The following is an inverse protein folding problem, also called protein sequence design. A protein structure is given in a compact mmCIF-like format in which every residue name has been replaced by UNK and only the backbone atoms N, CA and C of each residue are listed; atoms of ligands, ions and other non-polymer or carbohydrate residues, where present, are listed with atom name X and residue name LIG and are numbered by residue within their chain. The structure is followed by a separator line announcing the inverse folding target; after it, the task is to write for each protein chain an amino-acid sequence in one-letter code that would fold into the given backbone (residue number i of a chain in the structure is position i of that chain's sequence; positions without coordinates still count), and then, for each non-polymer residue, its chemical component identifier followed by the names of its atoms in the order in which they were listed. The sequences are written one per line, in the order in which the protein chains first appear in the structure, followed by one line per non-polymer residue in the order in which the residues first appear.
data_IF_404190882663
#
_entry.id   IF_404190882663
#
_cell.length_a   1.000
_cell.length_b   1.000
_cell.length_c   1.000
_cell.angle_alpha   90.00
_cell.angle_beta   90.00
_cell.angle_gamma   90.00
#
_symmetry.space_group_name_H-M   'P 1'
#
loop_
_entity.id
_entity.type
_entity.pdbx_description
1 polymer ?
#
# COMPACT_ATOMS: atom_id res chain seq x y z
N UNK A 1 -42.93 -33.31 33.92
CA UNK A 1 -42.18 -32.71 34.29
C UNK A 1 -40.88 -32.60 33.18
N UNK A 2 -41.13 -31.77 32.79
CA UNK A 2 -40.11 -31.85 31.76
C UNK A 2 -38.95 -30.56 32.47
N UNK A 3 -37.46 -31.58 32.44
CA UNK A 3 -36.05 -30.98 33.12
C UNK A 3 -35.54 -29.89 32.03
N UNK A 4 -35.85 -28.27 32.33
CA UNK A 4 -34.67 -27.48 32.07
C UNK A 4 -33.56 -27.57 32.31
N UNK A 5 -32.81 -27.94 31.70
CA UNK A 5 -31.13 -28.19 32.08
C UNK A 5 -30.62 -26.48 31.57
N UNK A 6 -30.82 -25.46 32.26
CA UNK A 6 -29.95 -24.59 32.07
C UNK A 6 -28.23 -24.76 31.83
N UNK A 7 -27.41 -24.95 30.97
CA UNK A 7 -25.88 -25.27 30.81
C UNK A 7 -25.61 -23.10 30.94
N UNK A 8 -24.92 -23.00 31.95
CA UNK A 8 -24.32 -21.77 31.87
C UNK A 8 -23.28 -21.52 30.92
N UNK A 9 -23.57 -20.55 29.90
CA UNK A 9 -22.86 -19.54 29.13
C UNK A 9 -21.92 -19.21 29.74
N UNK A 10 -20.38 -19.54 29.83
CA UNK A 10 -19.17 -18.79 30.21
C UNK A 10 -18.81 -18.33 28.68
N UNK A 11 -19.39 -16.91 29.08
CA UNK A 11 -18.94 -15.75 28.81
C UNK A 11 -17.03 -15.64 28.96
N UNK A 12 -16.14 -16.49 28.03
CA UNK A 12 -14.65 -15.65 28.39
C UNK A 12 -14.33 -14.52 28.15
N UNK A 13 -14.63 -13.80 28.89
CA UNK A 13 -13.90 -12.23 28.80
C UNK A 13 -12.13 -12.32 28.22
N UNK A 14 -12.22 -12.28 26.94
CA UNK A 14 -10.44 -12.61 26.63
C UNK A 14 -10.06 -10.95 27.13
N UNK A 15 -9.38 -11.19 27.81
CA UNK A 15 -8.74 -9.77 28.62
C UNK A 15 -8.05 -8.90 27.60
N UNK A 16 -8.26 -8.51 26.65
CA UNK A 16 -7.39 -7.43 25.80
C UNK A 16 -6.16 -7.08 26.85
N UNK A 17 -5.23 -7.00 26.35
CA UNK A 17 -3.89 -6.90 27.13
C UNK A 17 -3.80 -5.13 26.84
N UNK A 18 -2.66 -4.66 27.91
CA UNK A 18 -3.09 -2.56 27.85
C UNK A 18 -2.55 -2.54 26.31
N UNK A 19 -2.92 -1.42 25.30
CA UNK A 19 -2.37 -1.18 24.59
C UNK A 19 -0.74 -0.67 24.71
N UNK A 20 0.37 -1.25 23.70
CA UNK A 20 1.61 -1.03 23.83
C UNK A 20 2.40 -0.26 22.55
N UNK A 21 3.29 -0.09 22.91
CA UNK A 21 3.99 0.87 21.62
C UNK A 21 4.48 -0.17 20.44
N UNK A 22 3.98 0.34 19.11
CA UNK A 22 4.65 -0.66 18.38
C UNK A 22 5.86 -1.01 18.02
N UNK A 23 6.23 -1.91 17.77
CA UNK A 23 7.87 -2.50 17.38
C UNK A 23 7.96 -2.23 16.16
N UNK A 24 9.68 -1.42 16.01
CA UNK A 24 10.41 -1.16 15.16
C UNK A 24 11.09 -2.47 14.19
N UNK A 25 10.46 -2.39 13.06
CA UNK A 25 10.62 -3.57 11.73
C UNK A 25 11.48 -3.05 10.65
N UNK A 26 12.79 -2.88 10.93
CA UNK A 26 13.67 -2.77 10.35
C UNK A 26 14.73 -3.35 9.87
N UNK A 27 14.77 -4.75 10.12
CA UNK A 27 15.46 -5.83 9.65
C UNK A 27 14.55 -6.72 8.17
N UNK A 28 13.95 -5.92 7.47
CA UNK A 28 12.78 -6.69 6.20
C UNK A 28 13.90 -7.24 5.31
N UNK A 29 13.55 -8.43 4.68
CA UNK A 29 14.70 -9.28 3.75
C UNK A 29 15.32 -8.54 2.39
N UNK A 30 16.15 -8.62 2.22
CA UNK A 30 16.71 -7.96 1.30
C UNK A 30 15.54 -8.02 -0.24
N UNK A 31 15.83 -7.04 -0.78
CA UNK A 31 14.66 -6.90 -2.32
C UNK A 31 13.32 -7.64 -1.91
N UNK A 32 12.76 -7.61 -0.81
CA UNK A 32 11.40 -7.74 -0.49
C UNK A 32 10.53 -6.73 -0.88
N UNK A 33 9.60 -6.78 -1.95
CA UNK A 33 8.71 -5.97 -2.97
C UNK A 33 7.09 -6.60 -3.23
N UNK A 34 6.36 -5.92 -2.39
CA UNK A 34 4.86 -6.46 -2.25
C UNK A 34 4.10 -5.25 -3.27
N UNK A 35 3.19 -5.58 -4.27
CA UNK A 35 2.25 -4.57 -5.10
C UNK A 35 1.07 -5.03 -4.70
N UNK A 36 0.58 -3.80 -4.76
CA UNK A 36 -1.34 -3.73 -4.83
C UNK A 36 -1.53 -2.44 -5.84
N UNK A 37 -2.44 -3.36 -6.59
CA UNK A 37 -3.64 -2.89 -7.67
C UNK A 37 -4.73 -2.71 -7.47
N UNK A 38 -5.53 -1.42 -7.82
CA UNK A 38 -6.66 -1.62 -8.05
C UNK A 38 -7.06 -1.06 -9.23
N UNK A 39 -8.25 -1.44 -9.66
CA UNK A 39 -8.91 -1.30 -10.64
C UNK A 39 -10.46 -0.28 -10.70
N UNK A 40 -10.57 0.61 -11.37
CA UNK A 40 -11.33 1.38 -11.33
C UNK A 40 -13.12 0.91 -11.22
N UNK A 41 -12.80 -0.51 -12.19
CA UNK A 41 -14.09 -0.89 -12.32
C UNK A 41 -14.88 -2.26 -11.31
N UNK A 42 -13.78 -2.16 -10.85
CA UNK A 42 -13.72 -3.49 -8.74
C UNK A 42 -13.81 -2.51 -7.82
N UNK A 43 -13.57 -1.04 -8.01
CA UNK A 43 -12.77 -0.14 -6.47
C UNK A 43 -14.01 0.94 -6.77
N UNK A 44 -15.27 1.40 -6.83
CA UNK A 44 -15.85 2.73 -6.53
C UNK A 44 -15.21 3.53 -7.74
N UNK A 45 -14.71 3.32 -8.89
CA UNK A 45 -13.37 4.20 -9.70
C UNK A 45 -12.44 4.47 -9.39
N UNK A 46 -11.76 4.08 -8.31
CA UNK A 46 -10.39 3.72 -7.90
C UNK A 46 -9.40 3.18 -8.41
N UNK A 47 -8.19 4.00 -8.80
CA UNK A 47 -7.43 3.27 -9.60
C UNK A 47 -5.73 3.70 -9.22
N UNK A 48 -5.50 2.18 -8.31
CA UNK A 48 -4.23 2.85 -7.27
C UNK A 48 -3.11 1.57 -7.62
N UNK A 49 -1.32 2.24 -7.65
CA UNK A 49 -0.64 1.26 -7.64
C UNK A 49 -0.32 1.94 -6.51
N UNK A 50 0.45 0.71 -5.11
CA UNK A 50 0.96 1.26 -3.72
C UNK A 50 2.05 -0.34 -3.98
N UNK A 51 3.21 0.18 -4.14
CA UNK A 51 4.16 -0.41 -3.42
C UNK A 51 4.71 -0.42 -2.44
N UNK A 52 5.31 -1.55 -1.70
CA UNK A 52 5.96 -1.38 -0.27
C UNK A 52 7.32 -2.58 -0.73
N UNK A 53 8.54 -1.88 -0.07
CA UNK A 53 9.35 -2.98 -0.47
C UNK A 53 10.22 -2.10 0.77
N UNK A 54 11.37 -3.43 0.97
CA UNK A 54 12.67 -2.97 1.28
C UNK A 54 13.18 -1.63 1.43
N UNK A 55 13.69 -1.01 2.02
CA UNK A 55 14.51 0.34 1.90
C UNK A 55 15.66 0.15 2.37
N UNK A 56 16.81 1.16 1.98
CA UNK A 56 18.12 1.08 2.61
C UNK A 56 18.47 0.82 3.78
N UNK A 57 17.63 1.46 4.77
CA UNK A 57 17.57 1.16 6.05
C UNK A 57 16.85 0.26 6.68
N UNK A 58 16.83 -1.12 5.75
CA UNK A 58 15.75 -1.89 6.15
C UNK A 58 14.53 -2.00 6.62
N UNK A 59 14.35 -1.17 6.64
CA UNK A 59 12.96 -0.59 6.98
C UNK A 59 11.50 -0.47 5.75
N UNK A 60 10.47 -0.60 6.00
CA UNK A 60 9.28 -0.54 4.99
C UNK A 60 9.22 0.89 3.81
N UNK A 61 9.76 1.22 2.91
CA UNK A 61 9.50 2.30 2.34
C UNK A 61 8.22 1.97 1.49
N UNK A 62 7.47 2.97 0.94
CA UNK A 62 5.77 2.72 0.58
C UNK A 62 6.21 3.88 -0.77
N UNK A 63 5.67 3.41 -2.13
CA UNK A 63 5.46 4.21 -3.19
C UNK A 63 4.16 4.34 -3.52
N UNK A 64 3.20 5.53 -2.89
CA UNK A 64 1.98 5.07 -3.12
C UNK A 64 1.48 6.37 -4.38
N UNK A 65 0.63 5.62 -5.32
CA UNK A 65 -0.47 6.23 -6.15
C UNK A 65 -1.68 6.19 -6.24
N UNK A 66 -2.62 6.94 -5.99
CA UNK A 66 -4.14 7.00 -6.25
C UNK A 66 -4.58 7.92 -6.84
N UNK A 67 -5.03 7.29 -7.81
CA UNK A 67 -6.31 8.34 -8.79
C UNK A 67 -7.19 7.81 -9.00
N UNK A 68 -8.24 8.28 -9.90
CA UNK A 68 -9.67 7.83 -9.50
C UNK A 68 -10.63 8.71 -9.25
N UNK A 69 -11.75 8.43 -9.88
CA UNK A 69 -12.67 9.40 -9.55
C UNK A 69 -14.21 8.51 -8.67
N UNK A 70 -13.58 8.49 -6.93
CA UNK A 70 -14.85 7.79 -6.14
C UNK A 70 -16.12 8.55 -6.58
N UNK A 71 -17.52 8.09 -6.43
CA UNK A 71 -18.75 8.65 -6.74
C UNK A 71 -19.25 10.10 -6.17
N UNK A 72 -18.54 10.03 -4.80
CA UNK A 72 -18.75 11.13 -3.67
C UNK A 72 -17.67 11.55 -3.79
N UNK A 73 -17.02 12.50 -3.79
CA UNK A 73 -16.03 13.74 -3.50
C UNK A 73 -15.75 14.38 -2.64
N UNK A 74 -15.56 13.08 -1.37
CA UNK A 74 -15.36 13.66 0.15
C UNK A 74 -14.31 13.45 0.99
N UNK A 75 -13.22 14.19 0.14
CA UNK A 75 -12.23 14.75 0.83
C UNK A 75 -11.86 15.26 2.54
N UNK A 76 -11.32 14.19 3.15
CA UNK A 76 -9.70 13.64 2.53
C UNK A 76 -10.18 12.27 2.77
N UNK A 77 -9.50 11.40 2.18
CA UNK A 77 -9.73 10.06 1.74
C UNK A 77 -8.50 9.56 2.81
N UNK A 78 -9.17 8.04 3.64
CA UNK A 78 -7.99 7.80 4.36
C UNK A 78 -7.70 6.39 3.78
N UNK A 79 -6.40 5.73 4.17
CA UNK A 79 -5.84 4.97 3.56
C UNK A 79 -5.25 4.00 4.90
N UNK A 80 -5.50 2.57 4.90
CA UNK A 80 -5.14 1.70 5.82
C UNK A 80 -4.68 0.21 5.64
N UNK A 81 -3.86 -0.22 6.20
CA UNK A 81 -3.60 -1.76 5.90
C UNK A 81 -4.74 -2.38 6.81
N UNK A 82 -5.26 -3.11 6.38
CA UNK A 82 -6.23 -3.96 7.52
C UNK A 82 -6.19 -5.85 7.96
N UNK A 83 -6.48 -5.87 8.34
CA UNK A 83 -5.80 -7.62 9.44
C UNK A 83 -6.08 -8.28 8.67
N UNK A 84 -6.89 -8.69 7.60
CA UNK A 84 -7.36 -9.61 6.42
C UNK A 84 -7.39 -9.24 5.19
N UNK A 85 -6.86 -10.25 4.22
CA UNK A 85 -7.02 -10.06 2.98
C UNK A 85 -7.84 -9.83 2.33
N UNK A 86 -8.30 -9.37 0.82
CA UNK A 86 -9.75 -9.15 0.78
C UNK A 86 -9.96 -10.37 -0.20
N UNK A 87 -11.39 -11.00 0.26
CA UNK A 87 -12.00 -12.30 -0.06
C UNK A 87 -11.38 -12.27 -1.97
N UNK A 88 -11.94 -13.41 -2.48
CA UNK A 88 -12.26 -13.38 -3.99
C UNK A 88 -13.69 -13.14 -4.57
N UNK A 89 -14.48 -12.46 -3.12
CA UNK A 89 -15.87 -11.64 -3.91
C UNK A 89 -15.26 -10.34 -4.39
N UNK A 90 -14.22 -9.69 -3.54
CA UNK A 90 -13.95 -8.55 -3.36
C UNK A 90 -14.18 -7.81 -2.37
N UNK A 91 -15.59 -8.11 -1.39
CA UNK A 91 -15.98 -7.63 -0.15
C UNK A 91 -14.81 -7.29 0.60
N UNK A 92 -14.61 -5.84 0.35
CA UNK A 92 -14.02 -4.59 1.84
C UNK A 92 -14.17 -5.11 2.87
N UNK A 93 -15.44 -5.17 3.63
CA UNK A 93 -15.69 -5.20 4.56
C UNK A 93 -15.38 -6.58 5.26
N UNK A 94 -14.86 -7.43 4.70
CA UNK A 94 -14.29 -8.93 5.01
C UNK A 94 -12.94 -8.66 5.04
N UNK A 95 -12.32 -7.45 5.28
CA UNK A 95 -10.93 -7.33 5.73
C UNK A 95 -10.67 -7.09 6.89
N UNK A 96 -11.43 -6.89 7.74
CA UNK A 96 -12.03 -6.55 9.08
C UNK A 96 -11.31 -5.59 9.70
N UNK A 97 -10.37 -5.31 11.03
CA UNK A 97 -10.08 -4.27 11.31
C UNK A 97 -8.88 -3.22 10.45
N UNK A 98 -8.01 -2.70 11.45
CA UNK A 98 -6.70 -2.51 10.69
C UNK A 98 -5.67 -2.96 11.65
N UNK A 99 -5.04 -3.37 10.87
CA UNK A 99 -3.84 -3.75 11.13
C UNK A 99 -3.45 -3.50 12.52
N UNK A 100 -3.48 -3.99 13.46
CA UNK A 100 -3.44 -3.79 15.15
C UNK A 100 -2.84 -4.73 15.94
N UNK A 101 -1.69 -5.14 16.01
CA UNK A 101 -1.47 -6.16 16.83
C UNK A 101 -1.10 -5.88 18.06
N UNK A 102 -0.77 -4.79 18.42
CA UNK A 102 -0.55 -3.90 19.90
C UNK A 102 -1.99 -3.43 20.59
N UNK A 103 -2.88 -4.31 19.79
CA UNK A 103 -4.14 -3.44 20.83
C UNK A 103 -4.33 -1.61 20.80
N UNK A 104 -3.86 -0.46 20.19
CA UNK A 104 -3.65 0.58 20.46
C UNK A 104 -5.19 1.13 19.92
N UNK A 105 -5.82 0.15 18.93
CA UNK A 105 -7.43 1.53 18.79
C UNK A 105 -7.63 2.17 18.24
N UNK A 106 -8.58 2.86 17.29
CA UNK A 106 -8.38 3.93 17.08
C UNK A 106 -8.58 5.57 17.30
N UNK A 107 -8.73 5.49 19.31
CA UNK A 107 -9.41 6.67 19.75
C UNK A 107 -8.10 6.92 20.72
N UNK A 108 -6.92 7.55 21.35
CA UNK A 108 -7.11 9.20 20.05
C UNK A 108 -6.95 9.02 19.10
N UNK A 109 -7.03 9.73 17.90
CA UNK A 109 -6.56 9.55 16.74
C UNK A 109 -4.83 9.18 16.48
N UNK A 110 -4.78 8.50 15.66
CA UNK A 110 -2.82 8.45 15.44
C UNK A 110 -2.24 10.63 15.50
N UNK A 111 -1.41 10.28 16.09
CA UNK A 111 -0.07 11.53 16.39
C UNK A 111 0.71 11.23 15.69
N UNK A 112 0.65 12.12 14.51
CA UNK A 112 2.10 11.68 14.22
C UNK A 112 3.13 12.03 13.84
N UNK A 113 3.55 12.91 15.02
CA UNK A 113 4.84 13.09 16.05
C UNK A 113 5.29 12.02 16.78
N UNK A 114 4.41 10.53 17.21
CA UNK A 114 4.43 9.51 18.08
C UNK A 114 4.01 8.17 17.08
N UNK A 115 4.71 8.26 16.30
CA UNK A 115 3.86 7.23 15.61
C UNK A 115 3.94 5.77 15.93
N UNK A 116 5.06 5.62 17.04
CA UNK A 116 5.30 4.65 17.40
C UNK A 116 3.96 4.20 18.38
N UNK A 117 2.94 4.83 18.72
CA UNK A 117 1.87 5.36 19.36
C UNK A 117 0.63 5.28 18.43
N UNK A 118 0.51 4.77 17.01
CA UNK A 118 0.15 4.51 16.11
C UNK A 118 -0.76 3.22 15.93
N UNK A 119 -2.03 2.80 15.33
CA UNK A 119 -2.04 1.20 15.08
C UNK A 119 -1.20 1.12 13.66
N UNK A 120 -0.25 -0.27 13.47
CA UNK A 120 0.84 -0.80 12.59
C UNK A 120 0.23 -0.40 11.49
N UNK A 121 -1.33 -0.37 11.06
CA UNK A 121 -2.15 -0.06 9.72
C UNK A 121 -2.39 1.26 9.63
N UNK A 122 -2.16 2.09 10.50
CA UNK A 122 -2.88 3.81 9.90
C UNK A 122 -1.96 4.41 9.34
N UNK A 123 -1.61 4.29 8.21
CA UNK A 123 -0.80 5.09 7.24
C UNK A 123 -1.47 6.28 7.28
N UNK A 124 -2.47 6.32 6.81
CA UNK A 124 -2.77 8.53 6.39
C UNK A 124 -2.86 9.12 7.91
N UNK A 125 -2.98 8.42 9.34
CA UNK A 125 -2.64 9.11 10.86
C UNK A 125 -1.22 8.85 10.52
N UNK A 126 -0.30 8.26 9.95
CA UNK A 126 0.73 8.31 10.57
C UNK A 126 2.04 9.15 9.18
N UNK A 127 1.54 9.39 7.97
CA UNK A 127 2.12 9.65 6.65
C UNK A 127 1.12 10.65 5.99
N UNK A 128 -0.22 11.64 6.61
CA UNK A 128 -0.81 11.75 5.66
C UNK A 128 -1.95 10.81 4.96
N UNK A 129 -3.10 11.85 5.22
CA UNK A 129 -4.43 11.56 4.50
C UNK A 129 -4.24 11.98 3.25
N UNK A 130 -5.32 11.68 2.13
CA UNK A 130 -4.93 11.61 0.96
C UNK A 130 -6.49 13.48 0.86
N UNK A 131 -5.64 14.48 0.03
CA UNK A 131 -6.27 15.63 0.62
C UNK A 131 -7.39 15.68 -0.91
N UNK A 132 -6.76 15.35 -2.31
CA UNK A 132 -8.07 15.52 -2.72
C UNK A 132 -7.40 13.84 -4.10
N UNK A 133 -8.72 13.59 -4.68
CA UNK A 133 -8.41 12.77 -6.39
C UNK A 133 -8.90 13.46 -7.45
N UNK A 134 -8.98 13.01 -8.42
CA UNK A 134 -7.36 12.07 -8.90
C UNK A 134 -5.96 12.80 -8.89
N UNK A 135 -5.27 12.07 -8.69
CA UNK A 135 -3.57 12.50 -8.70
C UNK A 135 -2.65 12.75 -7.33
N UNK A 136 -3.53 11.84 -6.30
CA UNK A 136 -2.41 11.41 -5.26
C UNK A 136 -1.19 10.40 -5.21
N UNK A 137 0.10 10.75 -5.12
CA UNK A 137 1.09 10.78 -4.76
C UNK A 137 2.23 10.71 -3.73
N UNK A 138 2.17 9.91 -2.91
CA UNK A 138 3.81 10.21 -1.83
C UNK A 138 4.45 8.57 -1.44
N UNK A 139 5.74 9.39 -1.14
CA UNK A 139 6.56 8.34 -0.69
C UNK A 139 7.20 8.41 0.39
N UNK A 140 7.14 7.97 1.44
CA UNK A 140 8.31 7.69 2.61
C UNK A 140 8.22 5.95 3.12
N UNK A 141 8.73 6.49 4.45
CA UNK A 141 9.48 4.96 5.35
C UNK A 141 8.70 4.98 6.57
N UNK A 142 7.55 3.62 6.70
CA UNK A 142 7.21 3.11 8.11
C UNK A 142 8.30 2.33 8.44
N UNK A 143 8.58 2.57 9.79
CA UNK A 143 9.04 1.91 10.71
C UNK A 143 8.66 0.79 11.30
N UNK A 144 6.99 0.65 11.45
CA UNK A 144 6.33 -0.46 12.17
C UNK A 144 5.72 -1.96 11.21
N UNK A 145 5.84 -1.27 10.02
CA UNK A 145 5.12 -2.28 8.84
C UNK A 145 6.61 -3.45 8.23
N UNK A 146 5.71 -4.48 8.74
CA UNK A 146 7.13 -5.23 8.96
C UNK A 146 6.94 -6.19 7.18
N UNK A 147 7.67 -6.71 6.62
CA UNK A 147 7.92 -7.24 5.06
C UNK A 147 8.15 -8.90 6.00
N UNK A 148 8.53 -9.50 7.09
CA UNK A 148 8.82 -10.34 7.65
C UNK A 148 7.73 -11.13 7.60
N UNK A 149 7.85 -12.80 6.95
CA UNK A 149 6.56 -13.45 7.11
C UNK A 149 6.54 -13.89 8.81
N UNK A 150 5.15 -13.97 9.26
CA UNK A 150 5.28 -14.38 10.63
C UNK A 150 5.50 -13.18 11.90
N UNK A 151 6.06 -12.01 11.06
CA UNK A 151 6.45 -11.39 12.76
C UNK A 151 4.24 -10.79 12.30
N UNK A 152 3.92 -9.99 13.81
CA UNK A 152 2.63 -9.62 14.21
C UNK A 152 2.07 -9.09 13.19
N UNK A 153 3.20 -7.95 12.57
CA UNK A 153 2.72 -6.62 11.91
C UNK A 153 3.47 -6.87 10.15
N UNK A 154 3.62 -7.94 9.39
CA UNK A 154 3.72 -8.59 8.67
C UNK A 154 2.55 -8.43 7.82
N UNK A 155 2.69 -7.39 6.63
CA UNK A 155 1.91 -6.73 5.27
C UNK A 155 1.34 -8.05 4.40
N UNK A 156 2.48 -8.84 4.32
CA UNK A 156 2.43 -9.56 2.81
C UNK A 156 0.85 -10.71 2.89
N UNK A 157 0.12 -10.79 3.81
CA UNK A 157 -0.93 -11.75 3.89
C UNK A 157 -1.79 -10.96 4.48
N UNK A 158 -1.84 -8.82 4.32
CA UNK A 158 -2.90 -8.13 4.59
C UNK A 158 -3.11 -7.80 2.98
N UNK A 159 -4.72 -6.83 3.51
CA UNK A 159 -4.97 -5.69 2.28
C UNK A 159 -4.98 -4.37 3.00
N UNK A 160 -5.00 -3.55 1.57
CA UNK A 160 -5.18 -2.07 2.14
C UNK A 160 -6.64 -1.56 1.70
N UNK A 161 -7.29 -0.90 2.29
CA UNK A 161 -8.59 -0.19 1.86
C UNK A 161 -8.58 1.18 2.03
N UNK A 162 -8.93 1.70 1.29
CA UNK A 162 -9.00 3.45 1.23
C UNK A 162 -10.55 3.53 1.52
N UNK A 163 -10.99 4.62 2.30
CA UNK A 163 -11.93 4.65 3.20
C UNK A 163 -12.35 6.73 2.25
N UNK A 164 -13.39 6.88 2.72
CA UNK A 164 -14.21 8.12 2.79
C UNK A 164 -13.79 8.53 4.25
N UNK A 165 -13.71 9.84 5.08
CA UNK A 165 -13.60 10.72 6.40
C UNK A 165 -14.28 10.02 6.90
N UNK A 166 -15.84 9.23 6.61
CA UNK A 166 -16.03 8.99 7.44
C UNK A 166 -16.48 7.33 7.45
N UNK A 167 -14.80 6.89 7.18
CA UNK A 167 -14.78 5.25 7.57
C UNK A 167 -15.52 4.39 6.58
N UNK A 168 -16.26 5.08 5.65
CA UNK A 168 -17.00 3.96 4.26
C UNK A 168 -15.62 3.73 3.89
N UNK A 169 -15.32 1.98 3.61
CA UNK A 169 -14.84 1.33 2.43
C UNK A 169 -15.27 1.65 0.77
N UNK A 170 -14.33 2.35 0.20
CA UNK A 170 -14.58 2.66 -1.23
C UNK A 170 -13.86 1.51 -2.36
N UNK A 171 -12.29 1.48 -1.49
CA UNK A 171 -11.67 0.29 -2.56
C UNK A 171 -10.67 -0.34 -1.79
N UNK A 172 -10.26 -1.59 -1.86
CA UNK A 172 -9.31 -2.42 -1.42
C UNK A 172 -8.62 -3.77 -2.41
N UNK A 173 -7.64 -4.03 -2.13
CA UNK A 173 -7.05 -4.64 -2.70
C UNK A 173 -5.41 -5.67 -1.87
N UNK A 174 -5.48 -6.98 -2.05
CA UNK A 174 -4.40 -7.58 -1.66
C UNK A 174 -2.89 -6.95 -1.72
N UNK A 175 -2.07 -6.93 -0.67
CA UNK A 175 -0.86 -7.35 -0.83
C UNK A 175 0.20 -8.90 -1.53
N UNK A 176 0.66 -8.06 -2.77
CA UNK A 176 1.01 -9.20 -3.18
C UNK A 176 2.60 -9.33 -3.43
N UNK A 177 2.98 -10.76 -3.21
CA UNK A 177 5.11 -10.13 -3.30
C UNK A 177 4.84 -9.97 -4.46
N UNK A 178 6.55 -9.63 -4.97
CA UNK A 178 6.41 -9.47 -6.49
C UNK A 178 7.80 -10.13 -6.75
N UNK A 179 8.53 -10.09 -5.54
CA UNK A 179 10.05 -10.07 -5.37
C UNK A 179 10.72 -10.32 -4.31
N UNK A 180 11.71 -11.29 -3.86
CA UNK A 180 12.00 -11.28 -2.17
C UNK A 180 13.43 -12.37 -2.85
N UNK A 181 14.21 -12.01 -1.85
CA UNK A 181 15.43 -12.70 -1.73
C UNK A 181 15.28 -13.87 -0.45
N UNK A 182 15.37 -15.13 -1.07
CA UNK A 182 15.01 -16.37 0.30
C UNK A 182 16.41 -16.58 0.83
N UNK A 183 15.86 -16.39 2.24
CA UNK A 183 16.91 -16.59 2.88
C UNK A 183 17.86 -18.06 2.82
N UNK A 184 19.09 -17.72 2.15
CA UNK A 184 19.55 -19.23 1.75
C UNK A 184 19.73 -19.93 2.88
N UNK A 185 18.47 -20.91 2.66
CA UNK A 185 18.96 -21.86 3.57
C UNK A 185 20.62 -22.61 3.68
N UNK A 186 21.34 -22.46 4.63
CA UNK A 186 22.93 -22.87 4.41
C UNK A 186 22.97 -24.00 3.85
N UNK A 187 23.84 -23.70 2.97
CA UNK A 187 24.45 -24.97 1.93
C UNK A 187 24.48 -26.26 2.92
N UNK A 188 23.63 -26.91 2.80
CA UNK A 188 24.37 -28.43 3.22
C UNK A 188 26.03 -29.14 2.18
N UNK A 189 26.79 -29.25 3.08
CA UNK A 189 27.96 -29.39 2.06
C UNK A 189 27.71 -30.52 1.58
N UNK A 190 27.53 -30.69 0.14
CA UNK A 190 27.87 -31.49 -0.83
C UNK A 190 29.51 -31.82 -0.52
N UNK A 191 30.05 -33.18 0.00
CA UNK A 191 31.21 -33.74 0.01
C UNK A 191 31.25 -33.83 -1.49
N UNK A 192 32.43 -33.75 -2.17
CA UNK A 192 33.38 -33.32 -3.69
C UNK A 192 34.48 -34.29 -3.24
N UNK A 193 34.65 -35.72 -3.48
CA UNK A 193 35.90 -36.04 -3.33
C UNK A 193 37.10 -35.02 -4.53
N UNK A 194 38.41 -35.56 -4.59
CA UNK A 194 39.83 -34.61 -4.92
C UNK A 194 39.76 -35.14 -6.27
N UNK A 195 40.60 -33.67 -6.76
CA UNK A 195 40.38 -33.84 -8.60
C UNK A 195 41.38 -34.88 -9.42
N UNK A 196 40.44 -35.40 -10.51
CA UNK A 196 41.84 -35.76 -11.44
C UNK A 196 41.28 -35.04 -12.79
N UNK A 197 43.00 -34.52 -13.39
CA UNK A 197 43.11 -33.82 -14.39
C UNK A 197 42.61 -34.40 -15.35
N UNK A 198 42.20 -32.88 -15.71
CA UNK A 198 41.79 -33.20 -17.85
C UNK A 198 41.77 -31.63 -18.11
N UNK A 199 43.48 -31.86 -19.44
CA UNK A 199 43.65 -30.25 -19.61
C UNK A 199 42.36 -30.02 -20.89
N UNK A 200 41.39 -29.13 -20.91
CA UNK A 200 40.35 -28.74 -22.31
C UNK A 200 40.43 -27.51 -22.28
N UNK A 201 41.18 -26.77 -23.25
CA UNK A 201 41.33 -25.26 -23.66
C UNK A 201 39.98 -25.73 -25.09
N UNK A 202 38.91 -24.56 -24.34
CA UNK A 202 38.46 -23.56 -25.37
C UNK A 202 37.52 -22.72 -25.37
N UNK A 203 37.84 -21.46 -25.34
CA UNK A 203 37.63 -20.25 -25.32
C UNK A 203 36.32 -20.38 -25.81
N UNK A 204 34.54 -19.78 -25.47
CA UNK A 204 33.39 -19.34 -25.82
C UNK A 204 33.01 -18.12 -25.33
N UNK A 205 32.75 -17.07 -25.55
CA UNK A 205 32.24 -15.74 -24.67
C UNK A 205 31.01 -15.90 -24.79
N UNK A 206 30.32 -14.94 -23.82
CA UNK A 206 28.74 -15.02 -23.91
C UNK A 206 28.14 -14.67 -25.41
N UNK A 207 26.92 -14.74 -25.36
CA UNK A 207 26.07 -14.22 -26.43
C UNK A 207 25.48 -12.69 -25.84
N UNK A 208 25.66 -11.80 -26.34
CA UNK A 208 24.98 -10.68 -25.57
C UNK A 208 23.44 -10.24 -27.20
N UNK A 209 22.25 -10.36 -26.36
CA UNK A 209 21.62 -10.16 -26.78
C UNK A 209 21.32 -8.44 -27.20
N UNK A 210 21.28 -8.01 -29.00
CA UNK A 210 21.42 -6.42 -29.02
C UNK A 210 19.59 -6.66 -29.87
N UNK A 211 18.86 -5.48 -29.01
CA UNK A 211 17.68 -5.40 -29.72
C UNK A 211 18.12 -4.33 -30.71
N UNK A 212 17.00 -4.47 -31.64
CA UNK A 212 17.52 -3.14 -32.97
C UNK A 212 16.53 -1.71 -32.59
N UNK A 213 17.56 -0.85 -32.32
CA UNK A 213 17.01 0.42 -32.62
C UNK A 213 16.56 1.01 -33.80
N UNK A 214 15.49 1.56 -33.93
CA UNK A 214 14.91 1.58 -35.52
C UNK A 214 15.08 3.35 -35.05
N UNK A 215 15.57 3.88 -35.68
CA UNK A 215 15.73 5.47 -35.83
C UNK A 215 15.15 6.20 -37.54
N UNK A 216 13.82 6.60 -37.19
CA UNK A 216 13.75 7.41 -38.24
C UNK A 216 14.51 8.87 -38.11
N UNK A 217 15.36 9.21 -39.43
CA UNK A 217 16.00 10.75 -39.62
C UNK A 217 14.68 11.28 -40.29
N UNK A 218 14.42 12.49 -40.09
CA UNK A 218 13.41 13.30 -40.08
C UNK A 218 13.51 14.08 -41.84
N UNK A 219 11.99 14.76 -42.20
CA UNK A 219 12.23 16.36 -42.86
C UNK A 219 11.51 17.35 -42.38
N UNK A 220 11.61 18.38 -41.97
CA UNK A 220 10.70 19.84 -42.70
C UNK A 220 9.03 19.89 -41.86
N UNK A 221 9.34 21.36 -41.43
CA UNK A 221 8.25 22.06 -41.58
C UNK A 221 8.11 22.69 -40.21
N UNK A 222 8.96 24.17 -39.90
CA UNK A 222 8.69 24.78 -39.22
C UNK A 222 7.38 25.86 -39.61
N UNK A 223 6.00 25.48 -39.22
CA UNK A 223 5.27 26.89 -39.78
C UNK A 223 4.78 27.42 -38.41
N UNK A 224 5.23 28.48 -37.90
CA UNK A 224 4.86 29.66 -37.14
C UNK A 224 2.95 29.83 -37.28
N UNK A 225 2.04 29.30 -36.48
CA UNK A 225 0.76 29.83 -36.52
C UNK A 225 -0.06 30.21 -35.37
N UNK A 226 0.36 31.71 -35.19
CA UNK A 226 -0.45 32.30 -34.16
C UNK A 226 -1.42 32.45 -34.02
N UNK A 227 -2.38 31.73 -33.03
CA UNK A 227 -3.78 31.69 -32.71
C UNK A 227 -3.49 32.36 -31.61
N UNK A 228 -4.97 33.82 -32.10
CA UNK A 228 -5.45 35.06 -31.56
C UNK A 228 -6.97 34.17 -30.40
N UNK A 229 -6.67 34.32 -29.22
CA UNK A 229 -7.49 34.11 -28.50
C UNK A 229 -8.29 35.72 -28.10
N UNK A 230 -9.42 36.06 -29.01
CA UNK A 230 -10.34 37.31 -28.18
C UNK A 230 -11.72 37.33 -27.07
N UNK A 231 -11.69 37.31 -26.55
CA UNK A 231 -12.59 36.93 -25.59
C UNK A 231 -12.91 37.76 -24.24
N UNK A 232 -13.65 38.91 -24.14
CA UNK A 232 -14.48 39.43 -23.13
C UNK A 232 -14.02 39.69 -21.66
N UNK A 233 -13.88 41.07 -21.70
CA UNK A 233 -14.35 41.03 -19.86
C UNK A 233 -15.28 41.29 -19.67
N UNK A 234 -16.43 40.11 -18.86
CA UNK A 234 -17.07 40.30 -18.85
C UNK A 234 -17.26 40.18 -16.61
N UNK A 235 -17.45 41.86 -16.05
CA UNK A 235 -17.78 42.11 -14.98
C UNK A 235 -19.15 41.42 -14.57
N UNK A 236 -19.23 40.10 -13.22
CA UNK A 236 -20.25 40.06 -12.84
C UNK A 236 -20.63 40.61 -11.81
N UNK A 237 -21.08 41.64 -11.05
CA UNK A 237 -21.13 42.27 -9.95
C UNK A 237 -21.94 41.15 -9.01
N UNK A 238 -21.60 41.12 -8.11
CA UNK A 238 -21.90 40.52 -6.63
C UNK A 238 -22.81 41.48 -5.98
N UNK A 239 -24.23 41.53 -5.93
CA UNK A 239 -25.17 42.18 -5.47
C UNK A 239 -25.70 40.92 -4.31
N UNK A 240 -25.08 42.08 -3.24
CA UNK A 240 -25.52 41.84 -1.53
C UNK A 240 -27.23 41.35 -1.39
N UNK A 241 -27.86 40.52 -1.03
CA UNK A 241 -28.86 40.20 -0.66
C UNK A 241 -28.96 40.35 0.95
N UNK A 242 -29.46 41.56 1.93
CA UNK A 242 -29.87 41.94 2.85
C UNK A 242 -30.96 40.50 3.46
N UNK A 243 -30.61 40.14 4.72
CA UNK A 243 -31.36 39.63 5.28
C UNK A 243 -32.72 40.47 6.15
N UNK A 244 -33.92 41.08 5.69
CA UNK A 244 -35.37 41.14 6.54
C UNK A 244 -35.86 39.49 6.68
N UNK A 245 -36.57 39.59 8.17
CA UNK A 245 -37.30 39.03 8.93
C UNK A 245 -37.10 37.14 8.85
#
# INVERSE_FOLDING_TARGET
MLFLIALPFVFGAVAKGWATDAKVNCNNPPDAQYIVNMTPSKNAGIDAQIVAQTGPDGCTNFVVNINGNPPAQVAPYLYHIHELPVPSDGNCTATLGHLDPYGRGETPPCDASQPQTCQVGDLSGKHGSIASLPGFSAHYTDKYVSLVSGNPSFLGNRSIVIHYNNLTRIACANFELVRQSSPSKSASPASCPPPSTVNSTSTSTPPYIIIPVVTPTGSAGASTSTSTVSGGAGALAVAMVAAVL
#
